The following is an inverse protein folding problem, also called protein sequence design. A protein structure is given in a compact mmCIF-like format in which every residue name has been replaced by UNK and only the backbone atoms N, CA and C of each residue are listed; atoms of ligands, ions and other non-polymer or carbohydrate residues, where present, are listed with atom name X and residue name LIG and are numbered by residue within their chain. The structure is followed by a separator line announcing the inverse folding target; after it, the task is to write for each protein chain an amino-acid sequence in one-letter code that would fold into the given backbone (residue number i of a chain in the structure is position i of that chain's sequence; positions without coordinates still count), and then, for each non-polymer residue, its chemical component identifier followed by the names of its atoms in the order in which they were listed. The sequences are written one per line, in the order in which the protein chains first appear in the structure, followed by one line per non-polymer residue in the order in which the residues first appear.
data_IF_328492038201
#
_entry.id   IF_328492038201
#
_cell.length_a   1.000
_cell.length_b   1.000
_cell.length_c   1.000
_cell.angle_alpha   90.00
_cell.angle_beta   90.00
_cell.angle_gamma   90.00
#
_symmetry.space_group_name_H-M   'P 1'
#
loop_
_entity.id
_entity.type
_entity.pdbx_description
1 polymer ?
#
# COMPACT_ATOMS: atom_id res chain seq x y z
N UNK A 1 -8.72 3.32 -14.43
CA UNK A 1 -7.73 2.49 -13.60
C UNK A 1 -7.40 3.48 -12.51
N UNK A 2 -7.65 3.39 -11.29
CA UNK A 2 -7.02 4.09 -10.30
C UNK A 2 -5.81 3.80 -10.12
N UNK A 3 -4.87 4.77 -10.42
CA UNK A 3 -2.91 3.89 -10.79
C UNK A 3 -2.89 4.16 -9.01
N UNK A 4 -2.20 3.35 -9.34
CA UNK A 4 -1.46 2.92 -7.84
C UNK A 4 -0.24 3.80 -7.66
N UNK A 5 -0.78 5.03 -6.41
CA UNK A 5 0.48 5.41 -5.99
C UNK A 5 1.78 5.16 -5.75
N UNK A 6 2.64 5.96 -6.52
CA UNK A 6 4.38 5.53 -6.71
C UNK A 6 4.91 5.49 -5.39
N UNK A 7 4.86 6.27 -4.11
CA UNK A 7 5.33 5.80 -3.42
C UNK A 7 4.68 5.00 -2.19
N UNK A 8 3.73 3.89 -2.29
CA UNK A 8 3.46 2.67 -2.30
C UNK A 8 3.54 1.76 -2.64
N UNK A 9 3.94 1.82 -4.11
CA UNK A 9 4.59 0.64 -5.05
C UNK A 9 6.29 0.89 -4.41
N UNK A 10 6.91 2.13 -4.46
CA UNK A 10 8.26 2.13 -3.73
C UNK A 10 8.13 1.21 -2.17
N UNK A 11 7.04 1.44 -1.27
CA UNK A 11 7.23 1.04 -0.04
C UNK A 11 7.37 -0.26 -0.21
N UNK A 12 6.03 -0.78 -0.78
CA UNK A 12 5.40 -2.34 -1.26
C UNK A 12 7.50 -3.29 -1.79
N UNK A 13 7.62 -2.55 -2.65
CA UNK A 13 9.08 -3.22 -3.36
C UNK A 13 9.91 -3.62 -1.74
N UNK A 14 9.80 -2.64 -0.68
CA UNK A 14 10.66 -2.72 -0.08
C UNK A 14 10.62 -3.72 1.39
N UNK A 15 9.49 -4.40 1.15
CA UNK A 15 9.24 -4.89 2.17
C UNK A 15 7.92 -6.21 1.14
N UNK A 16 8.81 -7.24 0.82
CA UNK A 16 8.24 -8.44 0.29
C UNK A 16 7.13 -9.52 1.40
N UNK A 17 7.21 -8.83 2.55
CA UNK A 17 6.08 -9.84 2.65
C UNK A 17 4.51 -8.62 3.06
N UNK A 18 4.86 -7.28 3.09
CA UNK A 18 3.85 -6.54 2.93
C UNK A 18 3.40 -7.17 1.33
N UNK A 19 4.53 -6.67 0.53
CA UNK A 19 3.60 -7.27 -0.98
C UNK A 19 3.00 -8.51 -1.22
N UNK A 20 3.41 -9.57 -0.17
CA UNK A 20 2.61 -10.34 -0.59
C UNK A 20 1.48 -10.83 0.04
N UNK A 21 1.25 -9.87 1.15
CA UNK A 21 -0.47 -9.80 1.70
C UNK A 21 -1.00 -9.04 1.27
N UNK A 22 -0.87 -7.12 0.60
CA UNK A 22 -1.24 -6.58 -0.37
C UNK A 22 -1.80 -7.42 -1.43
N UNK A 23 -1.31 -8.38 -2.29
CA UNK A 23 -1.01 -9.18 -3.61
C UNK A 23 -3.14 -10.35 -3.47
N UNK A 24 -2.58 -10.79 -1.95
CA UNK A 24 -3.63 -11.56 -1.20
C UNK A 24 -5.07 -10.92 -0.88
N UNK A 25 -4.91 -9.48 -1.00
CA UNK A 25 -6.45 -9.10 -0.69
C UNK A 25 -7.37 -9.00 -1.99
N UNK A 26 -8.56 -8.91 -1.73
CA UNK A 26 -9.57 -8.59 -2.19
C UNK A 26 -9.74 -7.25 -3.22
N UNK A 27 -10.13 -6.95 -4.22
CA UNK A 27 -9.87 -5.27 -5.03
C UNK A 27 -10.68 -4.57 -3.99
N UNK A 28 -11.89 -4.74 -3.37
CA UNK A 28 -12.00 -3.75 -2.40
C UNK A 28 -11.09 -3.43 -1.13
N UNK A 29 -10.47 -3.99 -0.33
CA UNK A 29 -9.40 -4.05 0.54
C UNK A 29 -8.26 -3.55 -0.07
N UNK A 30 -7.55 -3.80 -1.32
CA UNK A 30 -7.06 -2.94 -2.55
C UNK A 30 -7.04 -1.38 -2.78
N UNK A 31 -8.09 -1.13 -2.99
CA UNK A 31 -8.80 0.00 -3.14
C UNK A 31 -8.88 1.02 -1.80
N UNK A 32 -9.11 0.80 -0.80
CA UNK A 32 -8.75 1.04 0.40
C UNK A 32 -7.52 1.22 0.99
N UNK A 33 -7.11 0.24 0.56
CA UNK A 33 -4.91 0.56 1.37
C UNK A 33 -5.07 2.23 0.06
N UNK A 34 -4.99 1.76 -1.36
CA UNK A 34 -5.02 2.46 -1.96
C UNK A 34 -5.06 4.13 -1.63
N UNK A 35 -6.46 4.52 -1.52
CA UNK A 35 -6.92 5.52 -0.93
C UNK A 35 -6.53 6.19 0.36
N UNK A 36 -6.21 5.10 0.84
CA UNK A 36 -5.30 5.45 2.78
C UNK A 36 -3.25 5.79 1.98
N UNK A 37 -3.33 5.82 1.02
CA UNK A 37 -1.70 5.70 1.04
C UNK A 37 -1.96 7.16 0.23
N UNK A 38 -2.57 7.14 -1.06
CA UNK A 38 -2.83 8.22 -1.43
C UNK A 38 -2.98 9.72 -0.49
N UNK A 39 -3.73 9.16 0.80
CA UNK A 39 -3.33 10.69 1.89
C UNK A 39 -1.99 10.28 2.66
N UNK A 40 -1.43 9.56 2.79
CA UNK A 40 0.38 9.59 3.14
C UNK A 40 0.85 10.77 3.01
N UNK A 41 1.67 11.18 4.00
CA UNK A 41 2.44 12.66 3.89
C UNK A 41 3.74 12.45 3.99
N UNK A 42 3.62 11.18 4.03
CA UNK A 42 5.47 10.45 4.61
C UNK A 42 5.67 8.79 4.22
N UNK A 43 6.91 8.80 4.03
CA UNK A 43 7.37 7.21 3.70
C UNK A 43 7.39 6.46 4.83
N UNK A 44 7.23 7.24 6.07
CA UNK A 44 6.83 6.40 7.44
C UNK A 44 5.19 6.21 7.44
N UNK A 45 4.44 7.09 7.14
CA UNK A 45 2.77 6.52 7.06
C UNK A 45 2.54 5.68 6.10
N UNK A 46 3.61 5.66 4.37
CA UNK A 46 3.23 4.35 3.72
C UNK A 46 3.44 3.16 4.63
N UNK A 47 4.85 3.09 5.03
CA UNK A 47 5.50 1.77 5.94
C UNK A 47 4.31 0.93 6.85
N UNK A 48 3.83 1.94 7.58
CA UNK A 48 3.27 2.17 8.58
C UNK A 48 1.64 1.45 8.08
N UNK A 49 1.03 2.21 7.38
CA UNK A 49 0.14 1.34 6.14
C UNK A 49 -0.15 -0.03 6.17
N UNK A 50 1.45 -0.22 5.23
CA UNK A 50 1.31 -1.48 4.56
C UNK A 50 2.25 -2.89 5.33
N UNK A 51 2.59 -2.15 6.75
CA UNK A 51 2.94 -2.83 7.86
C UNK A 51 1.38 -3.74 8.36
N UNK A 52 0.58 -3.38 8.48
CA UNK A 52 -0.76 -3.34 8.56
C UNK A 52 -1.96 -4.23 7.76
N UNK A 53 -1.34 -4.60 6.79
CA UNK A 53 -1.66 -5.67 6.07
C UNK A 53 -2.50 -7.05 6.54
#
# INVERSE_FOLDING_TARGET
MDEMPEGLLFALSKDKCAMKRFSALDDEKKADVIKKASGALSAQELFHIISRL
#
